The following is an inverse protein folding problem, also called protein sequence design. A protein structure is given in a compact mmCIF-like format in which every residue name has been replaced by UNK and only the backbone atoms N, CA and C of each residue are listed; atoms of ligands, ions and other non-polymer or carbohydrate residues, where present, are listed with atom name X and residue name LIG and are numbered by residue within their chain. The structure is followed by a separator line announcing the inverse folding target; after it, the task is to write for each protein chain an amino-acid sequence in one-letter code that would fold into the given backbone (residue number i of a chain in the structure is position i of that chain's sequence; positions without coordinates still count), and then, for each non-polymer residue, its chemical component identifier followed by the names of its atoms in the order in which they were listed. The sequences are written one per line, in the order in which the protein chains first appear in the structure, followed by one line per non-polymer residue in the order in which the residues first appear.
data_IF_555645469064
#
_entry.id   IF_555645469064
#
_cell.length_a   1.000
_cell.length_b   1.000
_cell.length_c   1.000
_cell.angle_alpha   90.00
_cell.angle_beta   90.00
_cell.angle_gamma   90.00
#
_symmetry.space_group_name_H-M   'P 1'
#
loop_
_entity.id
_entity.type
_entity.pdbx_description
1 polymer ?
#
# COMPACT_ATOMS: atom_id res chain seq x y z
N UNK A 1 74.80 50.22 -38.79
CA UNK A 1 74.75 49.05 -38.34
C UNK A 1 74.26 48.12 -37.14
N UNK A 2 74.71 48.83 -36.00
CA UNK A 2 74.33 47.97 -34.20
C UNK A 2 72.65 47.37 -34.30
N UNK A 3 72.23 48.65 -34.63
CA UNK A 3 70.29 48.56 -34.62
C UNK A 3 70.00 47.08 -35.34
N UNK A 4 70.28 46.75 -36.82
CA UNK A 4 70.25 45.79 -37.39
C UNK A 4 71.07 44.21 -36.83
N UNK A 5 71.77 44.27 -36.07
CA UNK A 5 72.28 43.14 -35.53
C UNK A 5 71.32 42.96 -34.30
N UNK A 6 71.17 44.10 -33.32
CA UNK A 6 70.49 43.68 -32.43
C UNK A 6 68.85 42.67 -33.00
N UNK A 7 68.58 43.62 -33.50
CA UNK A 7 67.17 42.87 -34.16
C UNK A 7 67.09 41.75 -35.05
N UNK A 8 68.14 41.16 -35.35
CA UNK A 8 68.61 39.73 -35.86
C UNK A 8 68.54 38.46 -34.64
N UNK A 9 69.66 39.23 -33.79
CA UNK A 9 69.52 38.51 -32.24
C UNK A 9 68.10 38.55 -31.54
N UNK A 10 66.99 39.17 -31.19
CA UNK A 10 65.95 39.17 -30.53
C UNK A 10 65.67 38.41 -31.64
N UNK A 11 65.10 38.48 -32.92
CA UNK A 11 64.42 37.61 -34.03
C UNK A 11 64.48 36.39 -33.59
N UNK A 12 65.87 35.81 -33.89
CA UNK A 12 66.34 34.69 -33.50
C UNK A 12 65.71 33.90 -31.84
N UNK A 13 65.81 35.08 -30.91
CA UNK A 13 65.74 34.43 -29.72
C UNK A 13 64.07 34.33 -29.73
N UNK A 14 63.48 35.51 -30.54
CA UNK A 14 61.90 34.82 -30.15
C UNK A 14 61.69 33.75 -31.34
N UNK A 15 62.13 33.19 -32.04
CA UNK A 15 61.98 32.10 -32.80
C UNK A 15 62.29 30.75 -31.95
N UNK A 16 63.04 30.82 -30.87
CA UNK A 16 63.48 29.99 -30.20
C UNK A 16 62.94 30.12 -29.26
N UNK A 17 62.26 30.87 -28.74
CA UNK A 17 61.42 30.63 -28.03
C UNK A 17 60.11 29.87 -28.01
N UNK A 18 59.34 30.83 -29.26
CA UNK A 18 58.59 29.80 -29.82
C UNK A 18 58.33 28.45 -29.76
N UNK A 19 59.45 27.93 -30.86
CA UNK A 19 59.38 26.50 -30.88
C UNK A 19 59.60 25.98 -29.45
N UNK A 20 60.94 26.19 -28.50
CA UNK A 20 60.49 25.64 -27.15
C UNK A 20 59.07 25.53 -26.59
N UNK A 21 58.25 26.63 -26.32
CA UNK A 21 56.88 26.77 -26.29
C UNK A 21 55.93 25.83 -26.95
N UNK A 22 56.24 25.63 -28.23
CA UNK A 22 55.92 24.67 -29.28
C UNK A 22 55.59 23.53 -28.83
N UNK A 23 57.03 22.88 -28.85
CA UNK A 23 57.31 21.59 -28.21
C UNK A 23 56.87 21.24 -26.86
N UNK A 24 56.79 22.17 -25.81
CA UNK A 24 56.57 21.94 -24.34
C UNK A 24 54.83 21.64 -24.66
N UNK A 25 53.59 22.08 -25.46
CA UNK A 25 52.61 22.06 -25.90
C UNK A 25 51.94 20.98 -26.42
N UNK A 26 53.22 21.10 -27.64
CA UNK A 26 52.75 19.39 -27.78
C UNK A 26 53.16 17.95 -27.54
N UNK A 27 54.15 18.19 -26.61
CA UNK A 27 54.57 17.05 -25.25
C UNK A 27 53.15 16.80 -24.30
N UNK A 28 52.89 17.81 -23.94
CA UNK A 28 51.66 17.84 -22.88
C UNK A 28 50.46 17.28 -23.93
N UNK A 29 50.35 17.52 -24.81
CA UNK A 29 49.07 17.06 -25.74
C UNK A 29 49.04 15.37 -25.95
N UNK A 30 50.44 15.25 -26.63
CA UNK A 30 50.48 13.91 -26.47
C UNK A 30 50.40 12.51 -25.18
N UNK A 31 51.12 13.65 -24.02
CA UNK A 31 51.01 13.01 -22.92
C UNK A 31 49.38 12.59 -22.23
N UNK A 32 48.76 13.80 -22.33
CA UNK A 32 47.45 13.51 -22.10
C UNK A 32 46.62 12.32 -23.11
N UNK A 33 46.84 12.62 -24.22
CA UNK A 33 46.15 11.72 -25.12
C UNK A 33 46.80 9.88 -24.65
N UNK A 34 48.35 9.89 -24.86
CA UNK A 34 48.55 8.45 -24.61
C UNK A 34 47.80 8.08 -22.85
N UNK A 35 47.76 9.00 -22.00
CA UNK A 35 47.07 8.36 -20.73
C UNK A 35 45.20 8.54 -20.56
N UNK A 36 44.91 8.55 -21.86
CA UNK A 36 43.22 9.08 -22.61
C UNK A 36 43.29 7.33 -22.84
N UNK A 37 43.82 6.94 -24.00
CA UNK A 37 44.13 6.00 -24.32
C UNK A 37 44.25 4.48 -23.92
N UNK A 38 45.26 4.60 -23.13
CA UNK A 38 45.52 3.44 -21.93
C UNK A 38 44.55 3.44 -20.68
N UNK A 39 44.09 4.95 -20.36
CA UNK A 39 42.56 4.57 -19.47
C UNK A 39 41.12 3.92 -20.10
N UNK A 40 41.22 4.45 -21.30
CA UNK A 40 40.37 3.91 -21.89
C UNK A 40 40.51 2.17 -22.30
N UNK A 41 41.52 1.69 -22.69
CA UNK A 41 42.00 0.32 -22.98
C UNK A 41 41.60 -0.39 -21.43
N UNK A 42 41.88 -0.03 -20.53
CA UNK A 42 41.74 -0.40 -18.94
C UNK A 42 40.52 -0.46 -18.78
N UNK A 43 39.40 0.37 -18.96
CA UNK A 43 38.17 0.78 -18.81
C UNK A 43 37.64 -0.69 -19.68
N UNK A 44 38.35 -0.54 -20.67
CA UNK A 44 37.08 -1.41 -21.82
C UNK A 44 37.24 -3.59 -21.69
N UNK A 45 38.38 -3.56 -20.92
CA UNK A 45 38.88 -4.56 -20.63
C UNK A 45 38.10 -5.19 -19.13
N UNK A 46 38.57 -3.73 -18.12
CA UNK A 46 37.53 -4.14 -16.91
C UNK A 46 36.16 -4.58 -16.97
N UNK A 47 35.79 -4.10 -18.22
CA UNK A 47 34.17 -3.87 -18.54
C UNK A 47 34.00 -5.50 -18.97
N UNK A 48 34.77 -5.58 -20.18
CA UNK A 48 34.35 -7.13 -20.37
C UNK A 48 34.67 -8.26 -19.77
N UNK A 49 35.72 -7.86 -18.58
CA UNK A 49 36.04 -8.92 -17.39
C UNK A 49 35.00 -8.84 -16.66
N UNK A 50 34.13 -7.94 -16.17
CA UNK A 50 32.91 -8.02 -15.35
C UNK A 50 31.97 -8.56 -16.30
N UNK A 51 31.52 -8.32 -17.39
CA UNK A 51 30.14 -8.98 -18.16
C UNK A 51 30.81 -10.51 -17.99
N UNK A 52 31.92 -10.85 -18.56
CA UNK A 52 32.50 -12.25 -18.44
C UNK A 52 32.16 -12.99 -16.48
N UNK A 53 32.04 -12.50 -16.17
CA UNK A 53 32.32 -12.86 -14.44
C UNK A 53 30.99 -13.09 -14.32
N UNK A 54 30.38 -11.63 -14.39
CA UNK A 54 28.81 -11.55 -14.10
C UNK A 54 27.72 -12.36 -14.60
N UNK A 55 28.17 -12.92 -16.10
CA UNK A 55 27.44 -14.47 -16.83
C UNK A 55 28.04 -15.19 -16.15
N UNK A 56 28.99 -15.78 -15.62
CA UNK A 56 29.71 -16.79 -14.87
C UNK A 56 29.23 -17.49 -13.59
N UNK A 57 29.18 -16.19 -12.93
CA UNK A 57 28.64 -15.96 -11.22
C UNK A 57 27.16 -16.36 -11.37
N UNK A 58 26.43 -15.91 -12.94
CA UNK A 58 25.06 -16.42 -12.61
C UNK A 58 24.83 -17.63 -13.47
N UNK A 59 25.55 -17.89 -14.38
CA UNK A 59 25.22 -19.58 -14.80
C UNK A 59 25.76 -20.41 -13.40
N UNK A 60 26.37 -20.48 -12.77
CA UNK A 60 26.54 -21.75 -11.80
C UNK A 60 25.86 -20.95 -10.02
N UNK A 61 25.44 -19.92 -10.25
CA UNK A 61 24.02 -20.13 -9.00
C UNK A 61 22.91 -21.28 -9.88
N UNK A 62 22.62 -20.66 -11.10
CA UNK A 62 21.53 -21.64 -11.84
C UNK A 62 21.85 -22.96 -11.96
N UNK A 63 23.03 -23.35 -12.29
CA UNK A 63 23.24 -24.83 -12.18
C UNK A 63 23.21 -25.60 -11.17
N UNK A 64 23.36 -24.43 -9.47
CA UNK A 64 23.53 -24.69 -8.29
C UNK A 64 22.12 -24.64 -7.71
N UNK A 65 21.21 -24.41 -8.18
CA UNK A 65 19.84 -24.20 -7.77
C UNK A 65 19.01 -24.92 -9.14
N UNK A 66 19.35 -25.50 -9.65
CA UNK A 66 18.73 -26.56 -10.66
C UNK A 66 17.93 -27.00 -9.72
N UNK A 67 18.37 -28.22 -8.90
CA UNK A 67 17.94 -28.88 -8.34
C UNK A 67 17.14 -28.77 -7.26
N UNK A 68 16.63 -27.53 -6.47
CA UNK A 68 15.65 -27.06 -5.55
C UNK A 68 14.52 -26.14 -6.68
N UNK A 69 15.21 -26.31 -7.44
CA UNK A 69 13.90 -25.04 -8.32
C UNK A 69 13.34 -26.34 -9.57
N UNK A 70 13.51 -27.55 -9.53
CA UNK A 70 13.04 -28.86 -9.63
C UNK A 70 11.98 -29.45 -8.73
N UNK A 71 12.47 -29.43 -7.57
CA UNK A 71 11.71 -29.74 -5.97
C UNK A 71 10.87 -28.94 -6.35
N UNK A 72 11.05 -27.46 -5.98
CA UNK A 72 9.96 -26.69 -5.61
C UNK A 72 8.84 -26.37 -6.81
N UNK A 73 9.19 -27.14 -8.39
CA UNK A 73 8.25 -27.24 -9.50
C UNK A 73 7.12 -28.48 -9.08
N UNK A 74 7.96 -29.41 -9.21
CA UNK A 74 7.26 -30.69 -8.29
C UNK A 74 6.50 -30.77 -7.06
N UNK A 75 6.67 -29.95 -5.83
CA UNK A 75 6.06 -29.63 -4.96
C UNK A 75 4.92 -28.61 -5.54
N UNK A 76 4.86 -27.82 -6.27
CA UNK A 76 3.55 -26.71 -6.54
C UNK A 76 2.47 -27.64 -7.72
N UNK A 77 3.35 -28.50 -8.64
CA UNK A 77 2.47 -29.64 -8.99
C UNK A 77 1.69 -30.64 -8.35
N UNK A 78 2.19 -31.23 -6.93
CA UNK A 78 1.74 -31.77 -6.48
C UNK A 78 0.70 -31.19 -5.90
N UNK A 79 1.06 -30.02 -5.27
CA UNK A 79 -0.05 -29.57 -4.61
C UNK A 79 -1.18 -29.18 -5.37
N UNK A 80 -1.18 -28.37 -6.79
CA UNK A 80 -2.19 -28.19 -7.66
C UNK A 80 -3.17 -29.35 -7.84
N UNK A 81 -1.98 -30.65 -7.74
CA UNK A 81 -3.05 -32.08 -8.47
C UNK A 81 -3.50 -32.35 -7.23
N UNK A 82 -3.21 -32.38 -5.97
CA UNK A 82 -4.47 -32.18 -4.85
C UNK A 82 -5.20 -31.43 -4.54
N UNK A 83 -5.70 -30.07 -5.33
CA UNK A 83 -6.57 -28.92 -4.87
C UNK A 83 -7.82 -29.74 -4.84
N UNK A 84 -8.54 -29.96 -3.62
CA UNK A 84 -9.63 -30.29 -3.42
C UNK A 84 -10.71 -28.91 -3.83
N UNK A 85 -11.97 -29.16 -4.59
CA UNK A 85 -12.13 -28.17 -5.03
C UNK A 85 -13.47 -27.19 -4.20
N UNK A 86 -13.37 -28.25 -3.29
CA UNK A 86 -14.03 -27.27 -1.86
C UNK A 86 -13.05 -26.14 -1.20
N UNK A 87 -12.08 -26.50 -1.32
CA UNK A 87 -10.89 -25.75 -1.06
C UNK A 87 -10.80 -24.45 -1.73
N UNK A 88 -11.31 -24.28 -3.30
CA UNK A 88 -10.86 -23.03 -4.14
C UNK A 88 -11.76 -22.17 -3.10
N UNK A 89 -10.96 -20.95 -3.19
CA UNK A 89 -11.04 -19.29 -2.76
C UNK A 89 -13.04 -19.38 -2.78
N UNK A 90 -12.90 -19.12 -4.26
CA UNK A 90 -15.19 -19.11 -4.44
C UNK A 90 -15.59 -20.43 -4.31
N UNK A 91 -15.56 -21.26 -4.00
CA UNK A 91 -16.03 -22.78 -3.24
C UNK A 91 -15.97 -22.33 -1.80
N UNK A 92 -15.29 -22.00 -0.99
CA UNK A 92 -15.03 -21.71 0.34
C UNK A 92 -15.95 -20.24 0.55
N UNK A 93 -15.89 -19.21 -0.36
CA UNK A 93 -16.90 -18.37 -0.08
C UNK A 93 -18.06 -18.56 -0.38
N UNK A 94 -18.76 -19.27 -1.02
CA UNK A 94 -20.02 -19.82 -1.33
C UNK A 94 -20.58 -21.11 -0.64
N UNK A 95 -19.74 -21.95 -0.04
CA UNK A 95 -20.04 -22.37 1.15
C UNK A 95 -20.24 -21.72 2.26
N UNK A 96 -19.57 -20.94 2.85
CA UNK A 96 -19.76 -19.85 4.09
C UNK A 96 -21.05 -18.58 3.99
N UNK A 97 -21.53 -18.37 2.59
CA UNK A 97 -22.42 -17.92 2.35
C UNK A 97 -24.11 -18.71 2.52
N UNK A 98 -23.43 -20.05 2.36
CA UNK A 98 -24.84 -20.69 2.30
C UNK A 98 -24.99 -20.93 3.54
N UNK A 99 -23.95 -21.27 4.43
CA UNK A 99 -24.00 -21.60 6.14
C UNK A 99 -24.46 -20.56 6.83
N UNK A 100 -23.86 -19.32 6.60
CA UNK A 100 -24.25 -17.77 7.57
C UNK A 100 -25.56 -17.93 7.71
N UNK A 101 -26.36 -17.82 6.55
CA UNK A 101 -27.95 -17.77 6.86
C UNK A 101 -28.77 -18.90 7.83
N UNK A 102 -28.08 -20.34 7.95
CA UNK A 102 -28.58 -21.29 8.10
C UNK A 102 -27.92 -21.71 9.53
N UNK A 103 -27.30 -20.59 10.15
CA UNK A 103 -26.28 -20.95 11.30
C UNK A 103 -26.80 -20.58 12.54
N UNK A 104 -26.78 -21.12 13.88
CA UNK A 104 -27.16 -20.36 15.04
C UNK A 104 -26.41 -20.63 16.18
N UNK A 105 -25.05 -21.03 15.87
CA UNK A 105 -23.96 -21.04 16.75
C UNK A 105 -22.79 -19.69 16.64
N UNK A 106 -22.61 -19.07 17.78
CA UNK A 106 -21.76 -17.76 17.24
C UNK A 106 -20.31 -17.92 17.18
N UNK A 107 -20.11 -19.48 17.08
CA UNK A 107 -18.37 -19.92 16.78
C UNK A 107 -18.80 -20.34 15.11
N UNK A 108 -19.57 -20.65 15.10
CA UNK A 108 -20.22 -21.20 13.56
C UNK A 108 -20.01 -19.76 12.16
N UNK A 109 -20.92 -18.88 13.08
CA UNK A 109 -21.00 -17.62 12.20
C UNK A 109 -19.45 -16.72 12.41
N UNK A 110 -18.79 -16.80 13.63
CA UNK A 110 -17.58 -16.50 13.43
C UNK A 110 -16.37 -16.58 12.24
N UNK A 111 -16.55 -17.86 12.46
CA UNK A 111 -15.71 -19.17 10.91
C UNK A 111 -16.28 -18.91 9.74
N UNK A 112 -17.42 -18.31 9.98
CA UNK A 112 -17.43 -17.99 8.37
C UNK A 112 -17.11 -16.78 7.97
N UNK A 113 -17.43 -15.74 8.81
CA UNK A 113 -17.19 -14.01 8.52
C UNK A 113 -15.74 -14.33 8.39
N UNK A 114 -14.70 -15.12 9.21
CA UNK A 114 -13.70 -14.95 9.15
C UNK A 114 -13.55 -15.40 7.40
N UNK A 115 -13.91 -16.83 6.90
CA UNK A 115 -13.78 -16.99 5.94
C UNK A 115 -14.34 -15.72 4.44
N UNK A 116 -15.52 -15.76 4.38
CA UNK A 116 -15.54 -14.36 3.93
C UNK A 116 -14.71 -13.35 3.90
N UNK A 117 -14.06 -12.77 4.81
CA UNK A 117 -13.44 -11.69 5.34
C UNK A 117 -11.65 -11.97 4.35
N UNK A 118 -11.58 -12.96 4.49
CA UNK A 118 -10.16 -14.07 3.78
C UNK A 118 -10.40 -14.42 2.70
N UNK A 119 -11.23 -14.86 2.44
CA UNK A 119 -11.69 -15.09 0.62
C UNK A 119 -12.30 -13.48 -0.37
N UNK A 120 -12.15 -12.22 0.62
CA UNK A 120 -12.42 -11.02 -0.19
C UNK A 120 -11.68 -10.21 0.01
N UNK A 121 -10.35 -10.41 0.93
CA UNK A 121 -9.20 -9.83 1.17
C UNK A 121 -8.38 -8.86 -0.09
N UNK A 122 -8.56 -9.95 -0.83
CA UNK A 122 -7.32 -9.71 -2.61
C UNK A 122 -7.73 -10.26 -3.55
N UNK A 123 -9.52 -10.58 -3.24
CA UNK A 123 -10.14 -10.91 -4.98
C UNK A 123 -11.51 -10.45 -5.18
N UNK A 124 -11.25 -9.55 -6.24
CA UNK A 124 -12.05 -8.69 -6.86
C UNK A 124 -13.37 -9.71 -7.27
N UNK A 125 -13.52 -11.02 -7.90
CA UNK A 125 -13.97 -12.00 -8.32
C UNK A 125 -15.34 -12.43 -7.10
N UNK A 126 -14.50 -12.62 -6.13
CA UNK A 126 -15.12 -12.82 -4.30
C UNK A 126 -15.72 -11.71 -3.93
N UNK A 127 -15.49 -10.56 -3.82
CA UNK A 127 -16.26 -9.56 -3.56
C UNK A 127 -17.32 -9.53 -4.51
N UNK A 128 -17.18 -9.47 -5.92
CA UNK A 128 -18.76 -9.22 -7.10
C UNK A 128 -19.60 -10.37 -6.71
N UNK A 129 -18.70 -11.68 -6.40
CA UNK A 129 -19.73 -13.10 -6.33
C UNK A 129 -20.90 -12.65 -4.64
N UNK A 130 -19.76 -12.15 -3.63
CA UNK A 130 -20.28 -11.92 -2.32
C UNK A 130 -21.75 -11.18 -2.48
N UNK A 131 -21.37 -9.99 -3.47
CA UNK A 131 -22.25 -8.82 -3.41
C UNK A 131 -23.59 -9.25 -4.86
N UNK A 132 -23.11 -10.12 -5.49
CA UNK A 132 -24.42 -10.87 -6.12
C UNK A 132 -25.28 -11.90 -5.27
N UNK A 133 -24.87 -12.39 -4.40
CA UNK A 133 -25.53 -13.19 -3.43
C UNK A 133 -26.43 -12.45 -2.40
N UNK A 134 -26.15 -11.38 -2.69
CA UNK A 134 -27.30 -10.58 -1.56
C UNK A 134 -26.51 -10.20 0.01
N UNK A 135 -25.04 -10.50 0.03
CA UNK A 135 -25.01 -10.61 1.14
C UNK A 135 -24.28 -9.40 2.01
N UNK A 136 -24.64 -8.36 1.28
CA UNK A 136 -24.43 -6.80 1.91
C UNK A 136 -25.69 -6.71 3.30
N UNK A 137 -26.88 -7.24 2.78
CA UNK A 137 -27.62 -7.07 4.02
C UNK A 137 -27.89 -8.10 5.19
N UNK A 138 -26.84 -9.33 4.72
CA UNK A 138 -26.36 -9.99 5.70
C UNK A 138 -25.65 -9.61 6.74
N UNK A 139 -24.69 -9.21 6.20
CA UNK A 139 -23.29 -8.31 6.86
C UNK A 139 -23.95 -7.21 7.52
N UNK A 140 -24.46 -6.18 6.81
CA UNK A 140 -24.99 -5.19 8.10
C UNK A 140 -26.18 -6.14 9.02
N UNK A 141 -26.76 -6.53 8.76
CA UNK A 141 -28.22 -7.24 9.91
C UNK A 141 -27.02 -8.08 11.04
N UNK A 142 -25.90 -8.70 10.80
CA UNK A 142 -25.12 -9.06 11.52
C UNK A 142 -24.15 -8.10 12.25
N UNK A 143 -23.90 -7.08 11.85
CA UNK A 143 -23.21 -5.67 12.41
C UNK A 143 -24.21 -5.13 13.37
N UNK A 144 -25.63 -4.85 13.12
CA UNK A 144 -26.49 -4.79 14.20
C UNK A 144 -26.94 -5.51 15.35
N UNK A 145 -26.59 -6.84 14.82
CA UNK A 145 -27.30 -8.15 16.08
C UNK A 145 -26.47 -8.15 17.00
N UNK A 146 -24.77 -7.92 16.80
CA UNK A 146 -23.93 -8.47 17.81
C UNK A 146 -23.70 -7.85 18.76
N UNK A 147 -23.21 -8.42 20.30
CA UNK A 147 -22.86 -7.66 21.27
C UNK A 147 -21.79 -7.75 21.83
N UNK A 148 -21.46 -6.85 23.14
CA UNK A 148 -20.14 -6.45 23.14
C UNK A 148 -19.33 -7.68 23.80
N UNK A 149 -19.71 -9.15 23.84
CA UNK A 149 -19.48 -9.72 24.10
C UNK A 149 -17.93 -10.20 23.00
N UNK A 150 -16.61 -10.56 23.46
CA UNK A 150 -15.09 -11.22 22.90
C UNK A 150 -15.67 -11.88 21.41
N UNK A 151 -15.98 -12.77 21.56
CA UNK A 151 -16.45 -13.47 20.45
C UNK A 151 -17.41 -12.48 19.23
N UNK A 152 -18.49 -12.29 19.69
CA UNK A 152 -18.79 -10.94 19.32
C UNK A 152 -18.59 -9.98 18.71
N UNK A 153 -17.57 -9.41 18.81
CA UNK A 153 -16.56 -8.31 18.55
C UNK A 153 -15.61 -9.17 17.36
N UNK A 154 -15.41 -9.98 17.37
CA UNK A 154 -14.63 -10.41 16.83
C UNK A 154 -15.69 -10.81 15.23
N UNK A 155 -17.09 -11.25 15.31
CA UNK A 155 -18.13 -11.19 14.38
C UNK A 155 -17.95 -9.82 13.65
N UNK A 156 -18.16 -9.32 14.56
CA UNK A 156 -18.07 -7.71 14.18
C UNK A 156 -16.73 -7.37 13.32
N UNK A 157 -16.33 -7.42 13.58
CA UNK A 157 -14.18 -7.36 12.60
C UNK A 157 -14.60 -8.17 11.54
N UNK A 158 -14.65 -8.82 11.44
CA UNK A 158 -14.54 -9.42 9.98
C UNK A 158 -15.73 -9.28 9.46
N UNK A 159 -16.91 -8.77 9.77
CA UNK A 159 -17.83 -8.31 9.01
C UNK A 159 -17.76 -6.99 8.41
N UNK A 160 -17.66 -5.50 9.10
CA UNK A 160 -17.06 -4.73 8.96
C UNK A 160 -16.00 -4.80 7.94
N UNK A 161 -14.24 -5.91 8.23
CA UNK A 161 -13.59 -5.99 7.39
C UNK A 161 -14.05 -6.14 5.55
N UNK A 162 -14.81 -7.74 5.56
CA UNK A 162 -15.28 -7.77 4.75
C UNK A 162 -16.38 -6.63 3.63
N UNK A 163 -16.91 -6.18 4.63
CA UNK A 163 -17.32 -4.61 4.00
C UNK A 163 -16.17 -3.49 3.39
N UNK A 164 -15.71 -3.45 4.06
CA UNK A 164 -14.43 -2.30 3.81
C UNK A 164 -13.19 -3.22 2.23
N UNK A 165 -13.44 -4.58 2.00
CA UNK A 165 -12.94 -5.15 1.21
C UNK A 165 -13.88 -4.82 -0.24
N UNK A 166 -15.11 -4.77 -0.17
CA UNK A 166 -15.84 -3.98 -0.94
C UNK A 166 -15.92 -2.86 -1.49
N UNK A 167 -14.90 -1.88 -0.67
CA UNK A 167 -14.79 -0.55 -0.78
C UNK A 167 -14.24 -0.29 -1.23
N UNK A 168 -12.70 -1.04 -1.74
CA UNK A 168 -11.75 -1.34 -2.59
C UNK A 168 -12.29 -0.95 -4.05
N UNK A 169 -13.35 -1.29 -4.43
CA UNK A 169 -13.85 -1.90 -5.90
C UNK A 169 -15.30 -0.43 -6.15
N UNK A 170 -14.55 0.36 -6.92
CA UNK A 170 -15.62 1.50 -7.25
C UNK A 170 -16.95 1.20 -7.77
N UNK A 171 -17.34 0.28 -8.46
CA UNK A 171 -18.46 -0.20 -8.49
C UNK A 171 -19.35 -0.86 -7.00
N UNK A 172 -18.69 -1.30 -6.40
CA UNK A 172 -19.20 -2.16 -5.30
C UNK A 172 -19.48 -1.12 -4.45
N UNK A 173 -18.73 -0.02 -4.09
CA UNK A 173 -19.06 1.11 -3.59
C UNK A 173 -20.54 1.23 -3.69
N UNK A 174 -21.04 1.84 -5.01
CA UNK A 174 -22.20 2.14 -5.28
C UNK A 174 -23.44 1.21 -4.87
N UNK A 175 -23.04 0.07 -4.71
CA UNK A 175 -23.62 -0.79 -4.58
C UNK A 175 -24.49 -0.85 -3.23
N UNK A 176 -23.29 -0.57 -2.17
CA UNK A 176 -23.12 -0.50 -1.05
C UNK A 176 -23.76 0.83 -0.37
N UNK A 177 -23.61 1.70 -1.31
CA UNK A 177 -24.43 3.31 -0.76
C UNK A 177 -26.27 2.94 -0.95
N UNK A 178 -26.55 1.71 -2.27
CA UNK A 178 -27.80 1.79 -2.71
C UNK A 178 -28.41 0.75 -1.43
N UNK A 179 -27.82 0.01 -1.42
CA UNK A 179 -28.41 -1.11 0.05
C UNK A 179 -28.32 -0.08 1.28
N UNK A 180 -30.23 -0.30 1.47
CA UNK A 180 -31.00 0.71 2.50
C UNK A 180 -30.21 0.39 4.30
N UNK A 181 -29.81 1.22 4.49
CA UNK A 181 -29.63 1.84 5.89
C UNK A 181 -27.86 1.85 6.27
N UNK A 182 -27.19 1.42 5.16
CA UNK A 182 -26.09 0.54 5.28
C UNK A 182 -25.07 1.90 5.45
N UNK A 183 -24.77 3.05 5.39
CA UNK A 183 -24.43 3.88 5.46
C UNK A 183 -24.80 4.53 6.73
N UNK A 184 -26.44 4.55 7.64
CA UNK A 184 -26.30 4.30 8.92
C UNK A 184 -25.63 3.51 10.16
N UNK A 185 -26.10 2.22 8.95
CA UNK A 185 -25.30 1.13 10.34
C UNK A 185 -24.01 1.21 10.70
N UNK A 186 -23.06 1.82 9.72
CA UNK A 186 -21.66 1.82 9.15
C UNK A 186 -21.49 2.83 10.57
N UNK A 187 -21.92 3.66 10.19
CA UNK A 187 -21.63 4.85 11.02
C UNK A 187 -22.05 5.04 12.56
N UNK A 188 -23.21 4.50 12.45
CA UNK A 188 -23.20 4.09 14.27
C UNK A 188 -22.44 3.23 14.96
N UNK A 189 -21.89 2.22 13.66
CA UNK A 189 -20.63 1.00 14.44
C UNK A 189 -19.43 2.00 14.70
N UNK A 190 -18.81 3.08 13.88
CA UNK A 190 -18.04 4.21 13.84
C UNK A 190 -18.25 4.99 15.63
N UNK A 191 -19.28 5.28 15.62
CA UNK A 191 -19.92 5.67 16.95
C UNK A 191 -20.12 5.08 18.45
N UNK A 192 -19.98 3.66 18.19
CA UNK A 192 -20.04 2.88 19.18
C UNK A 192 -18.91 2.36 19.43
N UNK A 193 -17.97 1.87 18.45
CA UNK A 193 -16.30 1.18 18.81
C UNK A 193 -15.34 1.80 19.11
N UNK A 194 -14.30 1.20 20.29
CA UNK A 194 -13.53 2.09 20.45
C UNK A 194 -12.30 1.05 20.03
N UNK A 195 -12.30 0.10 19.05
CA UNK A 195 -11.39 -0.79 19.02
C UNK A 195 -10.95 -0.82 17.29
N UNK A 196 -10.70 -1.58 17.29
CA UNK A 196 -9.79 -2.27 15.58
C UNK A 196 -11.41 -1.80 14.87
N UNK A 197 -12.83 -1.81 15.30
CA UNK A 197 -13.89 -2.29 14.62
C UNK A 197 -13.95 -0.20 14.24
N UNK A 198 -13.50 0.68 14.93
CA UNK A 198 -13.55 1.99 15.06
C UNK A 198 -12.34 2.40 13.43
N UNK A 199 -11.70 1.81 13.44
CA UNK A 199 -10.79 2.11 12.27
C UNK A 199 -11.40 1.88 10.98
N UNK A 200 -11.70 0.54 11.03
CA UNK A 200 -12.06 -0.18 9.88
C UNK A 200 -13.75 0.39 9.54
N UNK A 201 -14.59 1.20 10.22
CA UNK A 201 -15.49 1.70 10.09
C UNK A 201 -15.54 3.15 9.61
N UNK A 202 -14.20 4.01 9.76
CA UNK A 202 -13.73 5.39 9.18
C UNK A 202 -13.61 4.68 8.10
N UNK A 203 -12.45 4.01 7.77
CA UNK A 203 -12.30 3.88 6.60
C UNK A 203 -13.20 3.08 5.25
N UNK A 204 -13.99 2.36 5.73
CA UNK A 204 -15.35 2.56 4.88
C UNK A 204 -15.94 3.56 4.37
N UNK A 205 -16.24 4.36 5.91
CA UNK A 205 -17.26 5.49 5.42
C UNK A 205 -16.35 6.67 4.93
N UNK A 206 -14.94 7.33 5.17
CA UNK A 206 -14.31 8.01 4.14
C UNK A 206 -14.26 8.03 2.77
N UNK A 207 -14.42 6.73 1.89
CA UNK A 207 -14.03 5.66 0.96
C UNK A 207 -16.08 6.05 0.54
N UNK A 208 -16.56 5.89 0.90
CA UNK A 208 -18.16 6.34 1.20
C UNK A 208 -18.12 7.74 0.66
N UNK A 209 -18.05 8.42 1.51
CA UNK A 209 -18.25 10.07 1.60
C UNK A 209 -16.77 10.45 0.64
N UNK A 210 -15.86 10.10 -0.17
CA UNK A 210 -15.14 10.64 -1.33
C UNK A 210 -16.46 10.55 -2.66
N UNK A 211 -16.76 9.72 -2.30
CA UNK A 211 -18.36 9.35 -3.13
C UNK A 211 -19.54 10.58 -4.04
N UNK A 212 -19.93 11.28 -4.64
CA UNK A 212 -20.47 11.97 -4.55
C UNK A 212 -22.22 11.54 -4.25
N UNK A 213 -22.33 10.42 -4.29
CA UNK A 213 -23.80 10.12 -4.20
C UNK A 213 -24.05 9.51 -2.53
N UNK A 214 -22.73 9.24 -2.15
CA UNK A 214 -22.49 8.68 -0.57
C UNK A 214 -22.95 10.02 0.34
N UNK A 215 -22.05 11.08 -0.11
CA UNK A 215 -22.18 12.27 0.31
C UNK A 215 -23.40 12.97 0.25
N UNK A 216 -24.40 13.28 -0.93
CA UNK A 216 -25.85 13.57 -0.90
C UNK A 216 -27.13 13.19 0.03
N UNK A 217 -26.74 11.05 0.09
CA UNK A 217 -27.47 10.71 0.81
C UNK A 217 -27.06 10.67 2.49
N UNK A 218 -26.00 10.91 3.03
CA UNK A 218 -25.70 11.83 3.84
C UNK A 218 -26.51 13.07 4.73
N UNK A 219 -26.30 14.12 3.61
CA UNK A 219 -27.23 15.85 3.28
C UNK A 219 -28.37 15.09 4.04
N UNK A 220 -29.44 14.19 3.63
CA UNK A 220 -30.45 13.72 4.59
C UNK A 220 -30.40 13.36 5.63
N UNK A 221 -29.22 13.03 6.40
CA UNK A 221 -29.34 12.77 7.61
C UNK A 221 -28.51 13.44 8.69
N UNK A 222 -29.11 14.58 8.93
CA UNK A 222 -28.32 15.81 9.85
C UNK A 222 -28.30 15.07 11.22
N UNK A 223 -29.60 14.58 12.00
CA UNK A 223 -28.88 13.78 13.09
C UNK A 223 -27.52 12.89 13.42
N UNK A 224 -26.97 12.51 12.34
CA UNK A 224 -25.58 12.14 11.87
C UNK A 224 -24.37 12.48 12.68
N UNK A 225 -24.63 13.95 11.43
CA UNK A 225 -23.72 14.98 11.57
C UNK A 225 -23.29 15.83 12.66
N UNK A 226 -24.38 15.97 13.14
CA UNK A 226 -24.69 16.21 14.91
C UNK A 226 -24.10 15.36 15.62
N UNK A 227 -24.14 14.10 15.53
CA UNK A 227 -23.27 13.07 16.50
C UNK A 227 -21.47 13.07 16.42
N UNK A 228 -21.52 13.29 14.98
CA UNK A 228 -20.00 13.32 14.36
C UNK A 228 -19.76 14.60 15.16
N UNK A 229 -20.09 16.12 15.20
CA UNK A 229 -19.24 16.74 15.98
C UNK A 229 -19.34 16.72 17.52
N UNK A 230 -20.36 16.19 17.61
CA UNK A 230 -20.17 15.69 19.30
C UNK A 230 -19.12 15.05 20.00
N UNK A 231 -18.63 13.87 18.45
CA UNK A 231 -17.85 12.88 19.15
C UNK A 231 -16.61 13.39 18.76
N UNK A 232 -16.23 14.46 17.86
CA UNK A 232 -15.10 15.25 17.50
C UNK A 232 -14.75 15.77 18.76
N UNK A 233 -15.70 16.69 19.02
CA UNK A 233 -15.65 17.33 20.46
C UNK A 233 -14.60 16.77 21.91
N UNK A 234 -15.52 15.39 21.71
CA UNK A 234 -15.40 14.35 22.81
C UNK A 234 -13.71 13.79 22.49
N UNK A 235 -13.45 13.85 21.63
CA UNK A 235 -12.07 13.28 21.19
C UNK A 235 -10.84 14.19 20.99
N UNK A 236 -11.41 15.53 21.15
CA UNK A 236 -10.83 16.88 21.06
C UNK A 236 -10.18 16.88 22.61
N UNK A 237 -11.47 16.89 24.19
CA UNK A 237 -11.45 16.89 24.95
C UNK A 237 -9.86 15.39 25.38
N UNK A 238 -10.49 14.29 24.98
CA UNK A 238 -9.74 13.29 25.58
C UNK A 238 -8.22 13.55 24.73
N UNK A 239 -8.23 13.78 23.48
CA UNK A 239 -6.50 14.02 23.64
C UNK A 239 -6.28 15.33 23.98
N UNK A 240 -6.20 15.96 24.33
CA UNK A 240 -5.76 17.36 25.23
C UNK A 240 -5.41 17.13 26.92
N UNK A 241 -6.06 15.50 27.76
CA UNK A 241 -5.74 15.45 28.24
C UNK A 241 -5.04 14.29 28.64
N UNK A 242 -4.92 13.74 27.16
CA UNK A 242 -3.91 12.73 27.09
C UNK A 242 -2.38 13.15 27.11
N UNK A 243 -2.50 14.42 26.12
CA UNK A 243 -1.28 15.13 26.03
C UNK A 243 -0.42 15.78 27.00
N UNK A 244 -1.62 16.18 28.00
CA UNK A 244 -1.04 16.71 29.44
C UNK A 244 -0.27 15.60 30.53
N UNK A 245 -0.77 14.08 30.06
CA UNK A 245 -0.46 12.96 30.92
C UNK A 245 0.96 12.42 30.68
N UNK A 246 2.40 12.50 31.82
CA UNK A 246 3.18 12.31 31.68
C UNK A 246 4.20 10.59 31.01
N UNK A 247 3.14 10.13 31.70
CA UNK A 247 3.09 8.69 31.75
C UNK A 247 2.27 7.85 30.93
N UNK A 248 2.28 7.86 29.48
CA UNK A 248 1.45 7.18 28.56
C UNK A 248 1.43 7.39 27.00
N UNK A 249 2.44 7.07 26.22
CA UNK A 249 2.76 7.27 25.45
C UNK A 249 1.95 6.73 24.22
N UNK A 250 1.59 5.27 24.88
CA UNK A 250 0.80 4.82 23.68
C UNK A 250 -0.72 5.04 23.81
N UNK A 251 -1.36 5.51 24.73
CA UNK A 251 -2.70 6.25 25.27
C UNK A 251 -2.18 7.44 24.23
N UNK A 252 -1.87 8.27 24.49
CA UNK A 252 -1.58 9.48 23.68
C UNK A 252 -1.87 9.16 22.14
N UNK A 253 -0.90 8.54 21.73
CA UNK A 253 -1.24 8.08 19.89
C UNK A 253 -2.08 7.60 19.50
N UNK A 254 -2.88 6.43 20.80
CA UNK A 254 -4.05 5.96 20.44
C UNK A 254 -5.44 7.25 20.43
N UNK A 255 -5.27 7.61 21.18
CA UNK A 255 -6.56 9.06 21.40
C UNK A 255 -6.47 10.17 20.12
N UNK A 256 -5.26 10.94 19.88
CA UNK A 256 -4.72 11.40 18.44
C UNK A 256 -5.00 10.14 17.46
N UNK A 257 -4.77 9.69 17.28
CA UNK A 257 -5.07 9.00 16.38
C UNK A 257 -6.50 8.76 16.07
N UNK A 258 -7.79 8.61 16.81
CA UNK A 258 -8.94 8.38 17.14
C UNK A 258 -9.49 10.08 16.27
N UNK A 259 -8.96 10.72 16.90
CA UNK A 259 -9.11 12.33 16.53
C UNK A 259 -8.96 12.42 15.26
N UNK A 260 -8.03 12.04 14.72
CA UNK A 260 -7.47 12.38 13.27
C UNK A 260 -8.75 11.83 12.01
N UNK A 261 -9.14 10.40 12.67
CA UNK A 261 -10.07 9.89 11.92
C UNK A 261 -11.25 10.37 12.12
N UNK A 262 -11.85 10.88 12.93
CA UNK A 262 -13.10 11.83 13.31
C UNK A 262 -12.91 13.38 12.56
N UNK A 263 -12.00 13.90 12.52
CA UNK A 263 -11.79 15.21 11.69
C UNK A 263 -11.72 14.85 9.98
N UNK A 264 -10.89 13.84 9.67
CA UNK A 264 -10.83 13.52 8.07
C UNK A 264 -12.32 13.45 7.68
N UNK A 265 -13.08 12.75 8.64
CA UNK A 265 -14.55 12.50 8.12
C UNK A 265 -15.43 13.47 7.93
N UNK A 266 -15.11 14.19 9.36
CA UNK A 266 -16.10 15.45 9.55
C UNK A 266 -15.43 16.80 8.43
N UNK A 267 -14.15 16.74 7.62
CA UNK A 267 -13.68 17.30 6.61
C UNK A 267 -14.35 17.07 5.06
N UNK A 268 -14.32 16.00 4.96
CA UNK A 268 -15.09 14.83 4.20
C UNK A 268 -16.39 15.12 3.74
N UNK A 269 -17.09 15.25 4.97
CA UNK A 269 -18.58 15.74 4.71
C UNK A 269 -18.78 17.62 4.68
N UNK A 270 -17.69 18.23 4.85
CA UNK A 270 -17.91 19.28 4.42
C UNK A 270 -17.46 20.27 3.03
N UNK A 271 -16.81 19.26 2.62
CA UNK A 271 -15.82 19.76 1.44
C UNK A 271 -16.78 19.08 0.42
N UNK A 272 -18.38 18.55 0.00
CA UNK A 272 -19.04 18.55 -0.85
C UNK A 272 -20.32 19.11 -0.38
#
# INVERSE_FOLDING_TARGET
MMISSILKLQRWWRSVSSLKLRIKSVILIQSYLRGWIARREVSRERHCAVMIQSHWRGYLLRKDSKGKLLDLRLRVQKSAKNVDDSMRIINRLKMALSELLSMKSISGILHNCATLDMTTEHSQRCCEELVAAGAIGILLKLICSVSRSVPDQQVLKHALSTIRNLTRYQHLIQVLIESEGSIEIIFLEFLRNKEEGYFIASEILKKIFSEHRGAKTLRKLPALLKRLNSLVEEQTRKATIEKRNPHGVSAKEKAERRLREALELLKLMKTH
#
